data_IF_747282143477
#
_entry.id   IF_747282143477
#
_cell.length_a   1.000
_cell.length_b   1.000
_cell.length_c   1.000
_cell.angle_alpha   90.00
_cell.angle_beta   90.00
_cell.angle_gamma   90.00
#
_symmetry.space_group_name_H-M   'P 1'
#
loop_
_entity.id
_entity.type
_entity.pdbx_description
1 polymer ?
#
# COMPACT_ATOMS: atom_id res chain seq x y z
N UNK A 1 31.16 3.34 14.68
CA UNK A 1 29.99 2.31 13.80
C UNK A 1 29.39 3.36 13.91
N UNK A 2 28.64 3.65 12.37
CA UNK A 2 27.83 4.16 11.67
C UNK A 2 26.33 4.03 12.63
N UNK A 3 25.30 4.37 13.09
CA UNK A 3 23.73 3.90 14.02
C UNK A 3 23.08 2.71 13.12
N UNK A 4 22.89 1.93 13.03
CA UNK A 4 22.35 0.99 12.02
C UNK A 4 20.52 0.78 12.67
N UNK A 5 19.51 0.89 12.15
CA UNK A 5 18.56 1.22 12.20
C UNK A 5 17.32 -0.35 11.43
N UNK A 6 16.08 -1.05 11.99
CA UNK A 6 15.61 -1.64 10.90
C UNK A 6 14.46 -0.67 11.28
N UNK A 7 13.78 -0.43 9.76
CA UNK A 7 12.43 -0.48 9.27
C UNK A 7 11.23 -1.45 9.41
N UNK A 8 10.40 -0.83 9.81
CA UNK A 8 8.90 -1.65 9.55
C UNK A 8 8.02 -1.50 8.67
N UNK A 9 8.48 -0.52 8.14
CA UNK A 9 7.82 0.50 6.87
C UNK A 9 6.99 1.56 6.88
N UNK A 10 5.71 1.61 5.71
CA UNK A 10 5.42 3.15 6.01
C UNK A 10 4.01 2.92 6.85
N UNK A 11 3.84 4.03 7.34
CA UNK A 11 2.53 4.23 8.22
C UNK A 11 1.53 4.95 7.80
N UNK A 12 0.39 5.00 7.66
CA UNK A 12 -0.39 6.87 7.62
C UNK A 12 -0.46 6.99 8.89
N UNK A 13 -0.28 8.40 9.20
CA UNK A 13 -0.50 9.11 10.56
C UNK A 13 -1.69 10.32 10.47
N UNK A 14 -2.39 10.95 10.97
CA UNK A 14 -3.18 12.16 10.49
C UNK A 14 -2.71 13.49 10.05
N UNK A 15 -0.77 13.50 10.19
CA UNK A 15 -0.18 14.12 9.54
C UNK A 15 0.23 13.95 8.46
N UNK A 16 -0.05 12.76 7.99
CA UNK A 16 0.28 12.07 6.59
C UNK A 16 1.48 10.95 6.39
N UNK A 17 2.46 10.43 5.56
CA UNK A 17 2.79 9.12 5.74
C UNK A 17 4.49 9.07 6.40
N UNK A 18 4.47 7.96 7.46
CA UNK A 18 5.69 8.30 8.22
C UNK A 18 6.36 7.01 7.70
N UNK A 19 7.45 6.71 8.06
CA UNK A 19 7.89 5.60 8.15
C UNK A 19 8.69 5.35 9.95
N UNK A 20 8.11 4.14 9.92
CA UNK A 20 8.08 3.44 11.45
C UNK A 20 9.48 2.53 11.70
N UNK A 21 10.66 2.81 12.96
CA UNK A 21 12.14 2.50 13.13
C UNK A 21 11.65 1.09 14.20
N UNK A 22 12.33 0.81 14.60
CA UNK A 22 12.33 0.00 15.46
C UNK A 22 12.79 0.66 16.74
N UNK A 23 12.05 0.37 18.01
CA UNK A 23 12.93 1.06 19.39
C UNK A 23 11.44 2.10 19.43
N UNK A 24 9.98 2.47 18.40
CA UNK A 24 9.15 3.39 18.36
C UNK A 24 9.17 4.33 17.60
N UNK A 25 10.61 4.49 17.28
CA UNK A 25 10.76 5.75 16.58
C UNK A 25 9.95 6.08 14.78
N UNK A 26 9.25 7.41 14.97
CA UNK A 26 8.80 7.52 13.47
C UNK A 26 9.82 9.06 12.51
N UNK A 27 9.74 8.57 11.73
CA UNK A 27 9.98 9.77 10.82
C UNK A 27 9.22 10.36 10.08
N UNK A 28 8.44 11.42 10.02
CA UNK A 28 7.69 12.07 9.06
C UNK A 28 8.23 12.15 7.76
N UNK A 29 7.78 12.07 6.59
CA UNK A 29 7.57 12.09 5.16
C UNK A 29 7.24 13.11 4.40
N UNK A 30 7.00 15.16 4.60
CA UNK A 30 6.35 15.37 4.33
C UNK A 30 7.09 15.51 2.53
N UNK A 31 6.15 16.06 1.77
CA UNK A 31 6.36 16.03 0.29
C UNK A 31 7.71 17.16 -0.03
N UNK A 32 8.88 16.63 -1.08
CA UNK A 32 10.10 17.38 -1.24
C UNK A 32 11.01 17.16 -0.35
N UNK A 33 11.01 16.30 0.77
CA UNK A 33 11.81 15.73 1.80
C UNK A 33 13.18 14.65 1.08
N UNK A 34 14.03 14.71 1.32
CA UNK A 34 14.87 13.68 0.49
C UNK A 34 14.95 12.67 1.49
N UNK A 35 14.76 11.42 0.64
CA UNK A 35 14.56 9.86 1.74
C UNK A 35 16.15 9.26 1.10
N UNK A 36 17.02 8.72 2.08
CA UNK A 36 18.38 8.60 1.69
C UNK A 36 18.82 7.85 2.69
N UNK A 37 19.38 6.32 2.11
CA UNK A 37 19.54 5.17 3.16
C UNK A 37 20.63 4.45 2.34
N UNK A 38 21.35 3.57 3.16
CA UNK A 38 21.96 2.67 2.68
C UNK A 38 21.42 0.94 3.11
N UNK A 39 21.84 0.41 2.67
CA UNK A 39 21.80 -1.14 3.16
C UNK A 39 23.19 -1.58 3.87
N UNK A 40 23.52 -2.15 5.14
CA UNK A 40 24.43 -2.13 5.92
C UNK A 40 25.03 -3.12 4.78
N UNK A 41 26.29 -3.23 4.31
CA UNK A 41 27.33 -4.32 3.73
C UNK A 41 27.64 -5.82 3.71
N UNK A 42 27.56 -5.76 5.54
CA UNK A 42 27.91 -6.85 5.90
C UNK A 42 26.34 -7.41 6.69
N UNK A 43 25.26 -7.13 5.98
CA UNK A 43 24.08 -7.27 6.58
C UNK A 43 23.46 -7.93 5.63
N UNK A 44 22.39 -8.86 6.10
CA UNK A 44 21.29 -9.99 5.45
C UNK A 44 19.64 -9.45 6.03
N UNK A 45 19.17 -10.14 4.99
CA UNK A 45 17.86 -9.75 5.69
C UNK A 45 17.35 -10.63 6.65
N UNK A 46 16.72 -10.39 7.29
CA UNK A 46 16.31 -11.20 8.10
C UNK A 46 14.83 -11.35 8.92
N UNK A 47 13.99 -12.43 8.96
CA UNK A 47 12.92 -12.42 9.40
C UNK A 47 12.47 -11.80 11.18
N UNK A 48 11.88 -10.79 10.55
CA UNK A 48 10.67 -9.89 11.43
C UNK A 48 10.06 -10.72 12.57
N UNK A 49 9.78 -12.26 12.51
CA UNK A 49 9.28 -12.37 13.65
C UNK A 49 7.57 -12.60 13.72
N UNK A 50 7.25 -12.62 14.58
CA UNK A 50 5.80 -12.57 14.61
C UNK A 50 4.78 -12.75 15.67
N UNK A 51 3.74 -11.68 15.93
CA UNK A 51 3.10 -11.71 16.70
C UNK A 51 3.84 -10.52 17.86
N UNK A 52 4.46 -9.85 17.20
CA UNK A 52 5.38 -8.90 18.58
C UNK A 52 6.89 -9.63 19.02
N UNK A 53 6.64 -11.16 18.57
CA UNK A 53 8.17 -11.82 18.99
C UNK A 53 8.73 -11.48 17.95
N UNK A 54 10.03 -11.77 18.10
CA UNK A 54 11.39 -11.94 16.98
C UNK A 54 11.53 -12.98 16.89
N UNK A 55 12.01 -13.38 15.46
CA UNK A 55 12.33 -14.71 15.40
C UNK A 55 13.09 -15.53 16.43
N UNK A 56 13.08 -17.06 16.62
CA UNK A 56 14.04 -17.09 17.37
C UNK A 56 15.01 -18.22 16.55
N UNK A 57 15.00 -18.16 14.91
CA UNK A 57 15.75 -18.57 14.25
C UNK A 57 16.99 -17.36 13.51
N UNK A 58 16.36 -16.18 13.72
CA UNK A 58 17.13 -15.21 12.67
C UNK A 58 16.82 -15.62 11.58
N UNK A 59 16.07 -15.99 10.96
CA UNK A 59 16.13 -16.95 9.22
C UNK A 59 16.45 -15.54 8.66
N UNK A 60 17.66 -16.09 7.30
CA UNK A 60 17.27 -15.31 6.65
C UNK A 60 16.30 -15.32 5.50
N UNK A 61 15.75 -14.04 4.97
CA UNK A 61 14.70 -14.27 4.25
C UNK A 61 15.02 -13.35 2.76
N UNK A 62 14.48 -13.83 1.65
CA UNK A 62 14.98 -12.85 0.02
C UNK A 62 14.67 -11.53 0.30
N UNK A 63 15.58 -10.78 -0.40
CA UNK A 63 15.64 -9.40 -0.54
C UNK A 63 14.27 -8.91 -1.67
N UNK A 64 13.87 -9.77 -2.43
CA UNK A 64 13.11 -9.20 -3.36
C UNK A 64 11.78 -9.18 -2.52
N UNK A 65 11.44 -10.05 -1.24
CA UNK A 65 10.01 -10.26 -0.96
C UNK A 65 9.59 -9.30 -0.44
N UNK A 66 7.75 -9.36 -0.48
CA UNK A 66 7.22 -8.19 -0.18
C UNK A 66 6.99 -8.95 1.40
N UNK A 67 7.26 -9.94 1.74
CA UNK A 67 7.21 -10.36 3.59
C UNK A 67 8.31 -11.07 3.66
N UNK A 68 8.50 -10.25 4.65
CA UNK A 68 9.54 -9.87 5.80
C UNK A 68 9.65 -11.20 6.79
N UNK A 69 9.04 -12.78 6.74
CA UNK A 69 8.70 -13.46 7.54
C UNK A 69 9.21 -15.48 6.96
N UNK A 70 9.96 -15.97 7.80
CA UNK A 70 10.36 -17.26 7.67
C UNK A 70 8.60 -17.98 7.30
N UNK A 71 8.70 -19.47 6.89
CA UNK A 71 7.61 -19.62 6.53
C UNK A 71 6.52 -19.92 8.02
N UNK A 72 7.39 -20.04 8.73
CA UNK A 72 7.36 -20.72 10.24
C UNK A 72 6.16 -19.67 11.28
N UNK A 73 7.21 -18.35 10.80
CA UNK A 73 6.62 -17.30 11.31
C UNK A 73 5.42 -16.49 10.27
N UNK A 74 5.68 -17.08 9.76
CA UNK A 74 4.79 -16.57 8.32
C UNK A 74 2.94 -17.17 8.70
N UNK A 75 3.49 -18.57 9.25
CA UNK A 75 2.17 -19.54 9.11
C UNK A 75 1.48 -18.82 10.70
N UNK A 76 2.40 -18.92 11.76
CA UNK A 76 2.51 -18.45 13.38
C UNK A 76 1.53 -17.20 13.13
N UNK A 77 1.77 -16.06 11.99
CA UNK A 77 0.96 -14.51 11.94
C UNK A 77 -0.23 -14.85 11.15
N UNK A 78 -0.49 -15.88 10.04
CA UNK A 78 -1.59 -15.62 8.95
C UNK A 78 -2.64 -16.55 10.00
N UNK A 79 -2.40 -17.63 11.09
CA UNK A 79 -3.42 -18.00 11.99
C UNK A 79 -4.36 -17.33 12.91
N UNK A 80 -3.77 -16.09 13.07
CA UNK A 80 -4.22 -14.97 13.68
C UNK A 80 -4.73 -13.76 13.09
N UNK A 81 -4.83 -13.98 11.75
CA UNK A 81 -5.29 -12.97 11.06
C UNK A 81 -6.91 -12.59 10.75
N UNK A 82 -7.38 -11.24 11.36
CA UNK A 82 -8.95 -11.01 10.97
C UNK A 82 -9.52 -11.90 9.64
N UNK A 83 -8.43 -11.72 8.60
CA UNK A 83 -8.66 -12.38 7.13
C UNK A 83 -8.42 -14.03 7.20
N UNK A 84 -8.42 -14.43 8.31
CA UNK A 84 -8.22 -16.29 8.59
C UNK A 84 -9.51 -16.44 9.60
N UNK A 85 -10.92 -17.05 9.37
CA UNK A 85 -12.23 -17.71 10.09
C UNK A 85 -12.18 -17.65 11.24
N UNK A 86 -10.69 -17.84 12.02
CA UNK A 86 -10.76 -18.22 13.24
C UNK A 86 -10.99 -17.42 14.27
N UNK A 87 -10.60 -16.25 14.01
CA UNK A 87 -11.32 -14.87 14.88
C UNK A 87 -13.17 -15.06 14.65
N UNK A 88 -14.16 -16.24 15.14
CA UNK A 88 -15.39 -15.50 15.11
C UNK A 88 -16.10 -14.71 15.84
N UNK A 89 -15.26 -14.50 17.16
CA UNK A 89 -15.69 -13.67 18.04
C UNK A 89 -14.77 -12.38 18.51
N UNK A 90 -14.64 -11.32 17.24
CA UNK A 90 -14.17 -10.23 17.88
C UNK A 90 -15.29 -8.87 18.02
N UNK A 91 -15.25 -8.47 19.14
CA UNK A 91 -16.32 -8.04 19.61
C UNK A 91 -16.59 -6.49 19.00
N UNK A 92 -15.40 -5.97 18.08
CA UNK A 92 -15.31 -4.39 17.63
C UNK A 92 -16.35 -4.46 16.34
N UNK A 93 -16.97 -3.22 16.22
CA UNK A 93 -17.48 -3.04 15.06
C UNK A 93 -16.62 -2.69 13.87
N UNK A 94 -17.37 -3.47 12.68
CA UNK A 94 -16.74 -3.64 11.31
C UNK A 94 -17.30 -2.17 10.14
N UNK A 95 -16.77 -2.00 9.73
CA UNK A 95 -17.15 -1.04 8.18
C UNK A 95 -16.89 -2.32 7.32
N UNK A 96 -18.07 -1.83 6.03
CA UNK A 96 -18.02 -2.98 5.06
C UNK A 96 -17.30 -0.90 3.87
N UNK A 97 -16.78 -0.93 3.19
CA UNK A 97 -16.61 -0.16 1.95
C UNK A 97 -15.65 -0.74 0.83
N UNK A 98 -16.63 0.37 -0.42
CA UNK A 98 -15.74 0.09 -2.10
C UNK A 98 -14.55 1.02 -1.96
N UNK A 99 -13.24 0.72 -2.23
CA UNK A 99 -12.11 0.87 -2.75
C UNK A 99 -11.84 1.13 -4.00
N UNK A 100 -11.36 2.20 -4.81
CA UNK A 100 -11.25 2.44 -5.55
C UNK A 100 -9.65 2.62 -6.09
N UNK A 101 -9.06 1.99 -6.81
CA UNK A 101 -7.58 2.55 -7.17
C UNK A 101 -7.05 2.38 -8.57
N UNK A 102 -7.55 2.76 -9.10
CA UNK A 102 -7.76 3.36 -10.45
C UNK A 102 -8.73 3.27 -11.51
N UNK A 103 -9.05 3.53 -12.64
CA UNK A 103 -10.28 2.96 -13.73
C UNK A 103 -10.05 1.39 -14.14
N UNK A 104 -11.75 0.86 -13.62
CA UNK A 104 -12.14 -0.66 -13.32
C UNK A 104 -11.15 -1.18 -12.14
N UNK A 105 -10.53 -0.61 -11.58
CA UNK A 105 -10.03 -1.35 -10.35
C UNK A 105 -11.08 -1.20 -8.88
N UNK A 106 -11.87 -1.55 -8.94
CA UNK A 106 -12.90 -1.22 -7.14
C UNK A 106 -12.58 -3.01 -6.68
N UNK A 107 -12.89 -2.82 -5.30
CA UNK A 107 -12.94 -3.98 -4.26
C UNK A 107 -13.87 -3.59 -3.39
N UNK A 108 -14.38 -4.74 -3.04
CA UNK A 108 -15.50 -4.69 -1.29
C UNK A 108 -14.51 -5.12 -0.66
N UNK A 109 -14.19 -4.62 0.56
CA UNK A 109 -12.98 -4.69 2.03
C UNK A 109 -14.27 -4.84 2.86
N UNK A 110 -13.56 -5.00 4.24
CA UNK A 110 -14.00 -4.83 5.47
C UNK A 110 -12.81 -3.91 6.39
N UNK A 111 -12.94 -2.92 7.59
CA UNK A 111 -12.12 -2.81 8.39
C UNK A 111 -12.69 -2.16 9.88
N UNK A 112 -11.87 -2.78 11.07
CA UNK A 112 -12.39 -2.38 12.06
C UNK A 112 -12.84 -1.00 12.40
N UNK A 113 -14.12 -0.47 12.95
CA UNK A 113 -14.16 0.97 12.78
C UNK A 113 -13.14 1.80 13.57
N UNK A 114 -12.49 1.60 14.42
CA UNK A 114 -11.39 2.34 14.87
C UNK A 114 -9.72 2.20 13.99
N UNK A 115 -9.91 1.49 12.97
CA UNK A 115 -8.89 1.76 12.19
C UNK A 115 -9.02 2.73 10.89
N UNK A 116 -10.07 3.35 10.66
CA UNK A 116 -10.88 4.55 9.96
C UNK A 116 -10.42 4.22 8.26
N UNK A 117 -10.26 5.43 8.23
CA UNK A 117 -9.79 5.67 6.42
C UNK A 117 -8.44 5.49 6.65
N UNK A 118 -7.30 4.99 7.84
CA UNK A 118 -6.12 4.70 7.64
C UNK A 118 -5.81 3.40 6.87
N UNK A 119 -6.98 2.79 6.94
CA UNK A 119 -7.04 1.48 6.57
C UNK A 119 -7.01 1.31 4.62
N UNK A 120 -7.87 2.54 4.60
CA UNK A 120 -7.53 3.13 2.87
C UNK A 120 -6.31 3.07 2.29
N UNK A 121 -6.10 4.03 2.85
CA UNK A 121 -4.53 4.57 2.89
C UNK A 121 -3.78 3.99 2.51
N UNK A 122 -3.56 3.01 4.15
CA UNK A 122 -2.48 1.91 3.51
C UNK A 122 -2.65 0.46 2.52
N UNK A 123 -3.93 0.59 1.77
CA UNK A 123 -4.06 -0.21 0.54
C UNK A 123 -3.84 0.14 -0.61
N UNK A 124 -3.60 1.81 -0.38
CA UNK A 124 -3.65 2.64 -1.39
C UNK A 124 -4.67 3.00 -2.46
N UNK A 125 -6.14 3.32 -1.43
CA UNK A 125 -7.53 3.39 -2.15
C UNK A 125 -7.52 4.69 -2.76
N UNK A 126 -7.59 5.40 -3.85
CA UNK A 126 -7.25 7.00 -4.35
C UNK A 126 -8.98 7.22 -4.36
N UNK A 127 -9.63 6.53 -4.18
CA UNK A 127 -11.12 6.92 -3.56
C UNK A 127 -12.00 5.90 -2.70
N UNK A 128 -12.57 5.72 -2.09
CA UNK A 128 -13.37 5.63 -1.33
C UNK A 128 -14.91 6.01 -0.97
N UNK A 129 -15.60 4.70 -0.42
CA UNK A 129 -16.76 5.06 0.01
C UNK A 129 -17.05 4.21 1.12
N UNK A 130 -17.75 4.00 2.23
CA UNK A 130 -18.60 3.49 3.38
C UNK A 130 -19.62 2.43 2.41
N UNK A 131 -19.57 1.60 3.12
CA UNK A 131 -21.31 0.56 2.61
C UNK A 131 -22.05 0.72 3.80
N UNK A 132 -21.56 0.27 5.20
CA UNK A 132 -22.10 -0.38 5.99
C UNK A 132 -21.14 -0.29 7.16
N UNK A 133 -21.57 -0.24 8.75
CA UNK A 133 -21.46 -0.91 9.48
C UNK A 133 -21.83 -2.00 10.84
N UNK A 134 -21.25 -2.97 10.88
CA UNK A 134 -22.06 -3.51 11.99
C UNK A 134 -20.86 -4.36 12.73
N UNK A 135 -21.27 -5.60 13.24
CA UNK A 135 -20.56 -6.71 13.74
C UNK A 135 -19.91 -7.45 12.87
N UNK A 136 -18.73 -8.29 13.07
CA UNK A 136 -17.60 -8.32 12.54
C UNK A 136 -17.98 -9.81 11.31
N UNK A 137 -19.41 -10.47 11.76
CA UNK A 137 -19.63 -11.57 10.88
C UNK A 137 -20.85 -11.23 9.77
N UNK A 138 -21.45 -9.96 10.42
CA UNK A 138 -22.49 -9.18 9.07
C UNK A 138 -21.56 -8.50 8.51
N UNK A 139 -20.32 -8.01 8.75
CA UNK A 139 -19.48 -7.25 7.29
C UNK A 139 -19.02 -7.87 6.60
N UNK A 140 -18.66 -9.42 7.23
CA UNK A 140 -17.95 -10.35 6.13
C UNK A 140 -18.98 -11.31 5.48
N UNK A 141 -19.91 -11.07 5.50
CA UNK A 141 -21.36 -11.85 5.10
C UNK A 141 -21.85 -11.01 3.54
N UNK A 142 -21.99 -9.59 3.93
CA UNK A 142 -21.83 -8.44 3.33
C UNK A 142 -20.72 -8.71 2.34
N UNK A 143 -19.61 -8.35 2.66
CA UNK A 143 -18.34 -8.45 1.62
C UNK A 143 -17.98 -9.43 0.79
N UNK A 144 -18.40 -10.98 1.24
CA UNK A 144 -18.84 -12.06 0.18
C UNK A 144 -20.09 -11.91 -0.27
N UNK A 145 -21.37 -11.16 -0.04
CA UNK A 145 -22.56 -10.88 -1.22
C UNK A 145 -22.03 -9.97 -2.14
N UNK A 146 -21.63 -9.03 -1.82
CA UNK A 146 -21.37 -7.51 -2.50
C UNK A 146 -20.19 -8.27 -3.61
N UNK A 147 -18.96 -8.53 -2.98
CA UNK A 147 -17.82 -9.28 -3.87
C UNK A 147 -18.71 -10.19 -5.35
N UNK A 148 -19.53 -10.92 -4.90
CA UNK A 148 -20.38 -11.63 -6.41
C UNK A 148 -21.16 -11.01 -6.59
N UNK A 149 -22.03 -10.57 -6.12
CA UNK A 149 -22.87 -9.34 -6.59
C UNK A 149 -22.30 -8.33 -7.35
N UNK A 150 -21.43 -7.79 -7.76
CA UNK A 150 -20.66 -7.00 -8.25
C UNK A 150 -20.07 -6.80 -9.34
N UNK A 151 -19.35 -8.42 -8.86
CA UNK A 151 -18.23 -9.21 -9.53
C UNK A 151 -17.05 -8.22 -9.81
N UNK A 152 -16.79 -7.62 -8.54
CA UNK A 152 -15.22 -7.25 -7.95
C UNK A 152 -14.23 -8.43 -7.26
N UNK A 153 -12.90 -8.37 -7.81
CA UNK A 153 -12.05 -9.29 -7.32
C UNK A 153 -11.54 -8.87 -5.84
N UNK A 154 -11.48 -10.11 -5.43
CA UNK A 154 -11.24 -10.09 -3.80
C UNK A 154 -9.93 -9.33 -3.51
N UNK A 155 -8.52 -9.45 -3.94
CA UNK A 155 -7.00 -8.89 -4.40
C UNK A 155 -6.98 -7.64 -5.73
N UNK A 156 -6.44 -6.86 -5.34
CA UNK A 156 -5.77 -5.98 -6.50
C UNK A 156 -4.36 -5.94 -6.44
N UNK A 157 -3.45 -6.38 -7.46
CA UNK A 157 -2.05 -6.63 -6.73
C UNK A 157 -1.64 -5.10 -6.63
N UNK A 158 -0.24 -4.93 -5.98
CA UNK A 158 0.30 -3.79 -6.13
C UNK A 158 0.70 -3.49 -7.49
N UNK A 159 1.07 -4.10 -8.17
CA UNK A 159 2.14 -4.33 -9.57
C UNK A 159 0.95 -3.28 -10.63
N UNK A 160 -0.27 -3.80 -10.46
CA UNK A 160 -1.55 -3.36 -11.19
C UNK A 160 -1.84 -1.73 -10.46
N UNK A 161 -1.61 -1.81 -9.15
CA UNK A 161 -2.01 -0.07 -8.83
C UNK A 161 -1.07 0.92 -9.29
N UNK A 162 0.06 0.47 -9.13
CA UNK A 162 1.41 0.96 -9.96
C UNK A 162 1.13 1.37 -11.34
N UNK A 163 0.51 0.53 -11.72
CA UNK A 163 0.52 0.86 -13.79
C UNK A 163 -0.24 1.78 -14.03
N UNK A 164 -1.63 1.48 -12.93
CA UNK A 164 -2.28 2.88 -13.79
C UNK A 164 -2.63 3.96 -12.43
N UNK A 165 -1.26 4.60 -11.76
CA UNK A 165 -0.78 5.53 -11.08
C UNK A 165 -1.07 6.77 -12.22
N UNK A 166 -0.58 6.56 -13.50
CA UNK A 166 -0.20 7.61 -14.01
C UNK A 166 -1.35 8.22 -15.31
N UNK A 167 -2.16 7.49 -14.70
CA UNK A 167 -3.34 7.61 -15.42
C UNK A 167 -4.63 7.54 -15.38
N UNK A 168 -4.51 8.34 -13.80
CA UNK A 168 -5.81 8.82 -13.27
C UNK A 168 -6.41 9.94 -13.77
N UNK A 169 -8.10 9.60 -13.47
CA UNK A 169 -9.04 11.23 -14.13
C UNK A 169 -8.10 12.49 -13.05
N UNK A 170 -8.68 13.09 -13.69
CA UNK A 170 -8.19 14.52 -13.53
C UNK A 170 -9.06 15.47 -12.25
N UNK A 171 -9.91 14.78 -12.46
CA UNK A 171 -11.08 15.51 -11.44
C UNK A 171 -11.54 14.84 -10.53
N UNK A 172 -11.74 15.14 -8.85
CA UNK A 172 -12.41 14.28 -7.81
C UNK A 172 -13.83 13.80 -8.67
N UNK A 173 -14.19 14.40 -9.39
CA UNK A 173 -15.77 13.99 -9.80
C UNK A 173 -15.64 12.48 -10.81
N UNK A 174 -15.04 12.96 -11.60
CA UNK A 174 -14.75 11.47 -12.15
C UNK A 174 -13.97 10.31 -11.41
N UNK A 175 -13.05 10.41 -10.40
CA UNK A 175 -12.71 9.42 -9.83
C UNK A 175 -13.75 8.92 -8.58
N UNK A 176 -14.81 9.09 -8.92
CA UNK A 176 -15.60 9.09 -7.68
C UNK A 176 -16.70 8.55 -8.54
N UNK A 177 -16.50 8.38 -9.75
CA UNK A 177 -17.91 7.88 -10.64
C UNK A 177 -18.60 6.66 -10.22
N UNK A 178 -17.43 5.64 -10.43
CA UNK A 178 -17.10 4.31 -10.68
C UNK A 178 -17.59 3.52 -8.56
N UNK A 179 -17.02 4.45 -7.70
CA UNK A 179 -17.19 3.78 -6.60
C UNK A 179 -18.79 4.65 -6.31
N UNK A 180 -19.46 5.59 -6.78
CA UNK A 180 -21.23 6.11 -6.92
C UNK A 180 -21.76 5.00 -7.61
N UNK A 181 -21.14 4.95 -8.95
CA UNK A 181 -22.16 3.61 -9.50
C UNK A 181 -22.57 2.58 -8.69
N UNK A 182 -21.02 1.85 -8.30
CA UNK A 182 -20.88 0.34 -7.39
C UNK A 182 -21.53 0.75 -6.09
N UNK A 183 -21.88 1.85 -5.47
CA UNK A 183 -22.41 2.18 -4.36
C UNK A 183 -24.13 1.81 -4.34
N UNK A 184 -24.65 2.42 -5.92
CA UNK A 184 -25.78 2.54 -6.04
C UNK A 184 -26.16 1.03 -6.36
N UNK A 185 -25.77 0.69 -6.90
CA UNK A 185 -25.80 -1.02 -7.47
C UNK A 185 -26.28 -1.86 -6.06
N UNK A 186 -24.72 -1.57 -4.99
CA UNK A 186 -25.10 -2.04 -3.80
C UNK A 186 -25.96 -2.10 -3.42
N UNK A 187 -26.90 -1.15 -3.03
CA UNK A 187 -27.91 -0.54 -1.42
C UNK A 187 -28.91 -1.25 -2.18
N UNK A 188 -29.28 -1.32 -3.04
CA UNK A 188 -30.17 -2.20 -3.75
C UNK A 188 -30.43 -3.34 -3.56
N UNK A 189 -29.25 -4.46 -3.76
CA UNK A 189 -29.32 -5.79 -3.12
C UNK A 189 -30.22 -6.61 -2.15
N UNK A 190 -30.65 -7.56 -2.18
CA UNK A 190 -31.44 -7.89 -1.23
C UNK A 190 -29.95 -8.86 -0.38
N UNK A 191 -30.48 -9.68 0.51
CA UNK A 191 -29.80 -10.70 1.55
C UNK A 191 -28.80 -9.91 2.10
N UNK A 192 -28.75 -8.46 2.40
CA UNK A 192 -28.05 -7.43 3.28
C UNK A 192 -28.09 -8.56 5.00
N UNK A 193 -27.23 -8.58 6.10
CA UNK A 193 -27.80 -9.04 7.16
C UNK A 193 -28.08 -7.50 7.78
N UNK A 194 -29.39 -8.15 8.79
CA UNK A 194 -30.42 -7.47 9.57
C UNK A 194 -29.41 -6.44 10.73
N UNK A 195 -28.15 -6.59 10.72
CA UNK A 195 -27.53 -6.18 11.52
C UNK A 195 -26.55 -5.37 11.12
N UNK A 196 -26.34 -5.19 10.07
CA UNK A 196 -25.70 -4.22 9.17
C UNK A 196 -26.30 -2.95 9.22
N UNK A 197 -25.66 -1.50 9.45
CA UNK A 197 -26.59 -0.51 9.27
C UNK A 197 -25.55 0.36 7.81
N UNK A 198 -26.78 0.41 6.99
CA UNK A 198 -25.88 1.12 5.93
C UNK A 198 -25.66 2.39 6.03
N UNK A 199 -24.56 2.87 5.18
CA UNK A 199 -23.72 3.97 5.09
C UNK A 199 -24.63 5.42 3.75
N UNK A 200 -24.41 6.28 4.08
CA UNK A 200 -24.79 6.89 2.74
C UNK A 200 -23.64 6.92 1.81
N UNK A 201 -23.41 7.17 0.72
CA UNK A 201 -23.03 7.11 -0.45
C UNK A 201 -22.04 8.70 0.02
N UNK A 202 -20.99 8.48 0.01
CA UNK A 202 -19.63 9.44 0.25
C UNK A 202 -18.61 9.32 0.04
N UNK A 203 -17.96 9.85 -1.55
CA UNK A 203 -16.83 9.29 -2.26
C UNK A 203 -15.79 10.26 -1.22
N UNK A 204 -14.51 9.61 -0.83
CA UNK A 204 -13.69 10.60 -0.26
C UNK A 204 -12.78 10.57 -1.06
N UNK A 205 -11.58 11.07 -1.45
CA UNK A 205 -10.53 11.22 -2.43
C UNK A 205 -9.18 11.61 -1.67
N UNK A 206 -8.28 10.80 -2.25
CA UNK A 206 -7.09 10.63 -1.58
C UNK A 206 -5.70 11.16 -2.31
N UNK A 207 -5.76 11.30 -3.56
CA UNK A 207 -5.00 12.24 -4.40
C UNK A 207 -4.24 13.24 -3.62
N UNK A 208 -4.94 14.03 -2.89
CA UNK A 208 -4.23 15.52 -2.20
C UNK A 208 -3.20 14.72 -1.56
N UNK A 209 -4.16 13.69 -0.01
CA UNK A 209 -3.21 13.06 0.59
C UNK A 209 -1.80 12.32 0.23
N UNK A 210 -1.93 11.49 -0.75
CA UNK A 210 -1.25 10.72 -1.74
C UNK A 210 -0.30 11.45 -2.42
N UNK A 211 -0.08 13.27 -2.37
CA UNK A 211 0.65 14.03 -2.99
C UNK A 211 0.85 13.64 -4.58
N UNK A 212 -0.61 12.65 -5.33
CA UNK A 212 -0.79 12.23 -6.71
C UNK A 212 -0.97 13.36 -7.95
N UNK A 213 -1.43 14.73 -7.49
CA UNK A 213 -1.43 15.52 -8.47
C UNK A 213 -0.41 16.18 -8.69
N UNK A 214 -0.52 16.08 -10.14
CA UNK A 214 0.87 16.84 -11.17
C UNK A 214 2.22 16.18 -10.99
N UNK A 215 1.92 14.86 -10.26
CA UNK A 215 3.24 14.08 -10.46
C UNK A 215 3.67 13.31 -11.97
N UNK A 216 4.99 13.35 -11.96
CA UNK A 216 5.63 12.64 -13.13
C UNK A 216 4.86 10.88 -12.86
N UNK A 217 4.67 10.70 -13.88
CA UNK A 217 4.87 8.92 -13.91
C UNK A 217 5.72 8.45 -13.77
N UNK A 218 5.79 7.32 -12.43
CA UNK A 218 7.04 6.59 -12.49
C UNK A 218 7.10 6.05 -13.62
N UNK A 219 8.74 5.50 -13.68
CA UNK A 219 9.65 5.29 -14.43
C UNK A 219 10.04 3.65 -14.61
N UNK A 220 9.71 3.07 -13.04
CA UNK A 220 9.90 1.95 -12.31
C UNK A 220 9.90 1.80 -11.19
N UNK A 221 10.26 0.53 -10.89
CA UNK A 221 10.29 -0.07 -9.24
C UNK A 221 11.45 -0.65 -9.00
N UNK A 222 11.70 -0.37 -7.42
CA UNK A 222 12.50 -0.64 -6.72
C UNK A 222 11.90 -2.63 -6.97
N UNK A 223 12.89 -3.55 -7.21
CA UNK A 223 12.77 -4.78 -7.58
C UNK A 223 13.16 -5.71 -5.79
N UNK A 224 14.35 -4.94 -5.12
CA UNK A 224 15.03 -5.65 -4.30
C UNK A 224 15.76 -4.57 -3.35
N UNK A 225 16.09 -4.80 -2.27
CA UNK A 225 17.07 -4.08 -1.62
C UNK A 225 18.10 -4.78 -1.26
N UNK A 226 19.34 -4.65 -1.60
CA UNK A 226 20.68 -5.70 -1.41
C UNK A 226 21.47 -4.99 -0.81
N UNK A 227 22.82 -5.47 0.04
CA UNK A 227 23.58 -5.01 0.69
C UNK A 227 24.57 -4.05 0.03
N UNK A 228 25.16 -2.64 0.96
CA UNK A 228 25.58 -1.72 0.53
C UNK A 228 24.72 -1.26 -1.26
N UNK A 229 23.55 -1.63 -1.54
CA UNK A 229 22.34 -1.00 -2.07
C UNK A 229 22.06 0.28 -1.21
N UNK A 230 21.91 1.54 -2.25
CA UNK A 230 21.89 2.91 -1.71
C UNK A 230 20.42 3.61 -2.38
N UNK A 231 19.64 3.89 -1.79
CA UNK A 231 18.24 4.37 -2.10
C UNK A 231 18.60 6.37 -1.55
N UNK A 232 18.39 6.85 -2.46
CA UNK A 232 18.53 8.08 -2.31
C UNK A 232 17.35 8.83 -3.37
N UNK A 233 16.52 10.05 -2.92
CA UNK A 233 15.81 10.70 -4.14
C UNK A 233 14.48 11.39 -3.04
N UNK A 234 13.96 12.64 -3.73
CA UNK A 234 13.33 13.06 -3.16
C UNK A 234 11.90 12.52 -3.13
N UNK A 235 11.22 12.51 -2.13
CA UNK A 235 9.73 12.13 -1.88
C UNK A 235 8.71 12.87 -2.62
N UNK A 236 7.86 12.79 -3.76
CA UNK A 236 7.48 13.21 -4.56
C UNK A 236 5.70 12.96 -4.52
N UNK A 237 5.63 11.90 -3.81
CA UNK A 237 4.46 11.04 -3.65
C UNK A 237 4.06 10.11 -2.56
N UNK A 238 2.84 9.11 -2.28
CA UNK A 238 3.08 8.02 -1.17
C UNK A 238 1.50 7.71 -1.39
N UNK A 239 1.46 6.48 -1.97
CA UNK A 239 0.14 5.19 -1.74
C UNK A 239 0.32 4.45 -1.47
N UNK A 240 -0.19 3.84 -0.46
CA UNK A 240 -0.05 2.26 0.31
C UNK A 240 0.70 2.10 1.61
N UNK A 241 1.84 1.25 0.92
CA UNK A 241 3.13 0.97 1.00
C UNK A 241 4.21 2.04 0.28
N UNK A 242 4.02 2.53 -1.04
CA UNK A 242 4.66 2.59 -1.93
C UNK A 242 5.32 4.32 -1.37
N UNK A 243 6.65 4.38 -1.66
CA UNK A 243 7.35 5.94 -1.97
C UNK A 243 7.22 6.07 -3.33
N UNK A 244 7.22 7.60 -3.50
CA UNK A 244 7.41 7.76 -5.09
C UNK A 244 8.52 8.74 -4.87
N UNK A 245 10.14 7.91 -5.49
CA UNK A 245 10.95 8.81 -5.37
C UNK A 245 11.73 9.40 -6.70
N UNK A 246 11.34 11.02 -6.57
CA UNK A 246 11.94 11.66 -7.83
C UNK A 246 13.86 11.44 -7.90
N UNK A 247 14.69 10.46 -8.39
CA UNK A 247 15.86 10.50 -8.75
C UNK A 247 16.28 11.13 -9.51
N UNK A 248 17.34 11.86 -8.86
CA UNK A 248 17.98 13.20 -9.93
C UNK A 248 18.30 12.62 -11.41
N UNK A 249 18.16 13.20 -12.81
CA UNK A 249 18.91 12.12 -14.31
C UNK A 249 18.03 11.47 -14.39
N UNK A 250 17.01 10.13 -13.62
CA UNK A 250 17.00 9.01 -14.18
C UNK A 250 15.18 9.10 -14.05
N UNK A 251 14.40 9.91 -13.21
CA UNK A 251 12.81 10.01 -13.32
C UNK A 251 12.37 9.44 -11.74
N UNK A 252 10.92 9.31 -11.98
CA UNK A 252 10.45 8.52 -10.32
C UNK A 252 10.52 7.38 -10.31
N UNK A 253 11.18 7.11 -9.42
CA UNK A 253 11.23 4.94 -8.84
C UNK A 253 10.43 4.59 -7.77
N UNK A 254 9.20 3.94 -7.85
CA UNK A 254 8.56 3.49 -6.48
C UNK A 254 9.33 2.65 -5.82
N UNK A 255 9.65 2.92 -4.74
CA UNK A 255 10.31 1.86 -3.51
C UNK A 255 8.64 1.31 -3.00
N UNK A 256 8.60 -0.08 -2.66
CA UNK A 256 8.29 -0.62 -1.46
C UNK A 256 8.66 -1.32 -0.71
N UNK A 257 8.35 0.27 0.66
CA UNK A 257 8.77 0.16 2.14
C UNK A 257 8.38 -1.69 2.77
N UNK A 258 7.82 -2.14 2.16
CA UNK A 258 7.90 -3.65 3.01
C UNK A 258 8.98 -4.28 2.40
N UNK A 259 9.90 -4.12 1.70
CA UNK A 259 11.10 -4.14 1.13
C UNK A 259 12.45 -3.96 2.24
N UNK A 260 12.15 -2.86 3.06
CA UNK A 260 12.61 -2.26 3.83
C UNK A 260 12.84 -3.03 5.19
N UNK A 261 12.04 -3.86 5.67
CA UNK A 261 11.36 -4.58 6.81
C UNK A 261 12.34 -5.87 7.01
N UNK A 262 13.05 -5.96 8.12
CA UNK A 262 14.20 -6.80 8.13
C UNK A 262 15.80 -6.61 7.96
N UNK A 263 15.86 -5.46 7.05
CA UNK A 263 17.00 -4.86 6.80
C UNK A 263 17.57 -4.22 7.92
N UNK A 264 18.96 -4.15 8.04
CA UNK A 264 19.99 -2.52 8.58
C UNK A 264 19.96 -1.79 8.23
N UNK A 265 19.58 -0.76 8.07
CA UNK A 265 19.59 0.73 7.31
C UNK A 265 20.37 1.46 7.97
N UNK A 266 21.89 1.83 6.96
CA UNK A 266 22.39 3.33 7.92
C UNK A 266 21.83 4.69 6.95
N UNK A 267 21.68 5.86 7.77
CA UNK A 267 21.52 7.06 7.42
C UNK A 267 22.55 7.40 6.40
N UNK A 268 21.92 7.85 5.02
CA UNK A 268 23.47 8.43 3.98
C UNK A 268 23.11 10.10 4.18
N UNK A 269 24.32 10.62 4.19
CA UNK A 269 24.15 12.43 3.91
C UNK A 269 23.19 12.71 2.89
N UNK A 270 21.96 13.39 2.15
CA UNK A 270 21.05 13.17 1.42
C UNK A 270 22.03 14.00 0.32
N UNK A 271 23.18 14.52 0.66
CA UNK A 271 23.89 14.89 -0.58
C UNK A 271 24.97 13.76 -1.59
N UNK A 272 24.76 12.69 -0.98
CA UNK A 272 25.36 11.55 -1.58
C UNK A 272 23.91 11.21 -2.85
N UNK A 273 23.78 11.65 -3.84
CA UNK A 273 22.66 11.18 -4.80
C UNK A 273 23.23 9.81 -5.35
N UNK A 274 23.27 8.97 -4.79
CA UNK A 274 23.48 7.80 -5.60
C UNK A 274 21.54 7.03 -5.22
N UNK A 275 21.38 6.09 -6.55
CA UNK A 275 20.40 5.26 -6.45
C UNK A 275 21.35 3.82 -6.74
N UNK A 276 21.10 2.85 -6.42
CA UNK A 276 22.28 1.61 -6.59
C UNK A 276 21.93 0.54 -6.27
N UNK A 277 20.47 0.26 -5.91
CA UNK A 277 19.33 -0.97 -6.19
C UNK A 277 18.86 -1.39 -7.48
N UNK A 278 18.80 -2.83 -7.34
CA UNK A 278 17.47 -3.20 -8.64
C UNK A 278 16.60 -2.83 -8.74
N UNK A 279 16.18 -2.37 -9.82
CA UNK A 279 15.22 -1.87 -10.30
C UNK A 279 14.95 -2.39 -11.79
N UNK A 280 13.43 -2.50 -11.83
CA UNK A 280 12.31 -2.84 -13.38
C UNK A 280 11.89 -1.60 -13.35
N UNK A 281 12.27 -1.22 -15.08
CA UNK A 281 11.80 -0.06 -15.24
C UNK A 281 10.29 -0.34 -16.24
N UNK A 282 9.42 0.67 -16.00
CA UNK A 282 7.85 0.19 -16.64
C UNK A 282 8.53 0.53 -17.50
N UNK A 283 7.70 0.10 -19.31
CA UNK A 283 8.07 -0.11 -20.21
C UNK A 283 6.94 1.66 -20.61
N UNK A 284 7.61 2.30 -21.44
CA UNK A 284 6.96 3.29 -21.82
C UNK A 284 6.35 2.48 -22.98
N UNK A 285 5.27 2.59 -23.15
CA UNK A 285 4.88 2.30 -24.75
C UNK A 285 5.19 3.63 -25.69
N UNK A 286 5.99 2.95 -26.56
CA UNK A 286 6.56 4.24 -27.47
C UNK A 286 4.96 4.19 -28.18
N UNK A 287 4.78 5.28 -28.49
CA UNK A 287 3.48 5.64 -29.10
C UNK A 287 3.59 4.76 -30.16
N UNK A 288 2.64 4.27 -30.49
CA UNK A 288 1.71 3.86 -32.04
C UNK A 288 2.64 4.94 -32.97
N UNK A 289 3.71 4.98 -33.50
CA UNK A 289 4.47 5.24 -34.92
C UNK A 289 3.05 4.45 -35.57
N UNK A 290 2.07 5.19 -35.83
CA UNK A 290 1.15 4.66 -37.56
C UNK A 290 1.91 5.36 -38.50
N UNK A 291 2.89 4.24 -39.12
CA UNK A 291 3.80 4.47 -40.55
C UNK A 291 2.22 4.19 -41.02
N UNK A 292 1.50 5.53 -41.62
CA UNK A 292 1.18 5.88 -42.59
C UNK A 292 1.81 5.34 -44.00
N UNK A 293 1.41 4.59 -44.51
CA UNK A 293 1.90 4.00 -45.77
C UNK A 293 0.60 3.34 -46.65
N UNK A 294 0.42 4.90 -47.70
CA UNK A 294 -0.03 4.29 -49.10
C UNK A 294 -1.09 3.30 -49.61
#
# INVERSE_FOLDING_TARGET
>A
MAHRWTCSGLRWAPDGPVLVWDGGRRSALPWGKRVAFAVAEDSARRCVGARGHACPLRAVVPGRSTGARCEECARLDRAHSVAADTLADDPRPYRVYLAWFGPGMVKVGITAVERGPARLLEQGAVCFSWLGTGPLMAARRTEELLRAALRVPDRIPYAEKRAVRAALPETEAERAAEVRELHARAVVLDGWPESLFREPCQPVDHVGVFGLSGVSAAVGDVVELVPGGIVSGELVAAAGPDLHLAVAGRGVFVLDTRLMAGWELAPLDPAVGAFTVPVREFRRERGSEQDGLF
#
